data_IF_380012018952
#
_entry.id   IF_380012018952
#
_cell.length_a   1.000
_cell.length_b   1.000
_cell.length_c   1.000
_cell.angle_alpha   90.00
_cell.angle_beta   90.00
_cell.angle_gamma   90.00
#
_symmetry.space_group_name_H-M   'P 1'
#
loop_
_entity.id
_entity.type
_entity.pdbx_description
1 polymer ?
#
# COMPACT_ATOMS: atom_id res chain seq x y z
N UNK A 1 -22.82 33.95 11.96
CA UNK A 1 -21.56 32.82 11.87
C UNK A 1 -20.69 34.15 11.16
N UNK A 2 -20.27 34.50 11.41
CA UNK A 2 -18.93 35.47 10.58
C UNK A 2 -18.08 34.78 9.60
N UNK A 3 -17.87 35.07 8.58
CA UNK A 3 -17.31 34.60 7.38
C UNK A 3 -15.85 33.20 7.55
N UNK A 4 -15.11 33.93 8.86
CA UNK A 4 -13.87 33.46 9.51
C UNK A 4 -14.44 31.96 10.23
N UNK A 5 -15.79 31.65 10.61
CA UNK A 5 -16.34 30.82 11.36
C UNK A 5 -16.95 29.47 10.38
N UNK A 6 -17.18 30.31 9.24
CA UNK A 6 -17.79 29.26 8.16
C UNK A 6 -16.05 28.74 7.28
N UNK A 7 -15.33 29.46 7.20
CA UNK A 7 -13.62 29.29 6.68
C UNK A 7 -13.32 28.10 7.46
N UNK A 8 -13.60 28.47 9.12
CA UNK A 8 -12.65 27.26 10.27
C UNK A 8 -13.04 26.21 10.07
N UNK A 9 -14.62 26.03 9.98
CA UNK A 9 -15.09 24.86 9.93
C UNK A 9 -15.38 24.22 8.65
N UNK A 10 -15.23 25.05 7.43
CA UNK A 10 -15.15 24.26 5.91
C UNK A 10 -13.40 23.98 5.89
N UNK A 11 -12.63 24.20 6.90
CA UNK A 11 -11.48 23.60 7.05
C UNK A 11 -11.31 22.60 7.47
N UNK A 12 -11.61 22.35 8.92
CA UNK A 12 -11.89 21.56 9.82
C UNK A 12 -12.85 20.06 8.94
N UNK A 13 -13.10 20.20 8.40
CA UNK A 13 -14.45 19.34 7.81
C UNK A 13 -13.45 18.64 6.77
N UNK A 14 -12.93 19.14 5.75
CA UNK A 14 -12.16 18.92 4.98
C UNK A 14 -10.75 18.08 5.79
N UNK A 15 -10.02 18.75 6.47
CA UNK A 15 -9.12 17.84 7.32
C UNK A 15 -9.51 16.33 7.75
N UNK A 16 -11.01 16.58 8.19
CA UNK A 16 -11.20 15.41 9.02
C UNK A 16 -12.00 14.14 7.80
N UNK A 17 -11.91 14.61 6.63
CA UNK A 17 -12.41 14.21 5.48
C UNK A 17 -11.10 13.26 5.28
N UNK A 18 -10.06 14.15 4.89
CA UNK A 18 -8.38 13.52 4.43
C UNK A 18 -8.24 12.29 5.46
N UNK A 19 -8.23 12.66 7.24
CA UNK A 19 -7.81 12.31 7.97
C UNK A 19 -8.50 10.64 7.94
N UNK A 20 -9.82 10.53 7.89
CA UNK A 20 -10.31 9.45 7.69
C UNK A 20 -10.08 8.33 6.23
N UNK A 21 -9.43 9.23 5.35
CA UNK A 21 -9.46 8.62 4.16
C UNK A 21 -8.11 8.02 4.62
N UNK A 22 -7.12 8.58 5.29
CA UNK A 22 -5.49 8.47 5.22
C UNK A 22 -5.74 7.03 6.13
N UNK A 23 -6.95 6.83 7.36
CA UNK A 23 -7.26 5.81 8.30
C UNK A 23 -7.31 4.52 7.78
N UNK A 24 -8.16 4.57 6.66
CA UNK A 24 -8.79 3.68 5.73
C UNK A 24 -7.60 2.92 5.40
N UNK A 25 -6.48 3.63 4.39
CA UNK A 25 -5.35 3.52 3.62
C UNK A 25 -4.62 2.89 4.44
N UNK A 26 -4.43 3.08 5.68
CA UNK A 26 -3.21 2.67 6.62
C UNK A 26 -3.54 1.37 7.79
N UNK A 27 -5.18 1.60 7.97
CA UNK A 27 -5.85 0.03 8.25
C UNK A 27 -5.54 -1.18 6.71
N UNK A 28 -6.43 -0.56 5.93
CA UNK A 28 -6.49 -1.55 5.11
C UNK A 28 -4.69 -2.38 4.68
N UNK A 29 -3.71 -1.18 4.58
CA UNK A 29 -2.13 -1.87 4.15
C UNK A 29 -1.92 -2.74 5.48
N UNK A 30 -1.63 -2.27 6.54
CA UNK A 30 -1.74 -2.88 8.12
C UNK A 30 -2.19 -4.19 7.72
N UNK A 31 -3.49 -4.58 7.51
CA UNK A 31 -4.26 -5.73 7.45
C UNK A 31 -3.57 -6.66 6.30
N UNK A 32 -3.29 -6.15 5.24
CA UNK A 32 -2.68 -6.76 4.26
C UNK A 32 -1.57 -7.51 4.90
N UNK A 33 -0.31 -6.30 5.37
CA UNK A 33 1.27 -6.84 5.36
C UNK A 33 0.65 -8.03 6.82
N UNK A 34 0.02 -7.90 7.99
CA UNK A 34 -0.21 -9.32 8.99
C UNK A 34 -0.55 -10.31 8.13
N UNK A 35 -1.57 -10.16 7.38
CA UNK A 35 -2.21 -11.64 6.61
C UNK A 35 -0.73 -12.27 5.67
N UNK A 36 0.33 -11.55 5.54
CA UNK A 36 1.62 -11.95 4.96
C UNK A 36 2.26 -12.43 5.77
N UNK A 37 2.12 -12.23 7.51
CA UNK A 37 3.26 -12.59 8.50
C UNK A 37 4.25 -11.60 8.37
N UNK A 38 4.80 -10.28 7.84
CA UNK A 38 5.06 -9.42 8.39
C UNK A 38 4.29 -7.87 9.55
N UNK A 39 5.14 -7.13 9.92
CA UNK A 39 4.17 -6.49 11.21
C UNK A 39 3.83 -5.48 10.42
N UNK A 40 2.59 -5.52 10.47
CA UNK A 40 1.61 -4.32 9.82
C UNK A 40 1.82 -2.80 10.22
N UNK A 41 2.75 -2.53 11.55
CA UNK A 41 2.89 -0.85 11.29
C UNK A 41 4.15 -0.79 9.95
N UNK A 42 4.62 -1.82 9.68
CA UNK A 42 5.94 -1.47 8.51
C UNK A 42 5.31 -0.66 7.49
N UNK A 43 4.21 -0.56 7.20
CA UNK A 43 3.46 0.71 6.49
C UNK A 43 3.36 2.08 6.48
N UNK A 44 3.75 2.07 7.83
CA UNK A 44 3.82 3.86 8.15
C UNK A 44 5.75 4.49 7.99
N UNK A 45 6.75 3.29 7.91
CA UNK A 45 7.54 4.23 7.36
C UNK A 45 8.21 3.23 6.08
N UNK A 46 8.56 4.78 5.53
CA UNK A 46 8.49 4.78 4.50
C UNK A 46 9.76 3.95 3.29
N UNK A 47 10.75 3.33 3.89
CA UNK A 47 11.74 2.44 3.72
C UNK A 47 11.64 0.91 3.86
N UNK A 48 11.26 0.96 5.28
CA UNK A 48 10.81 -0.28 5.35
C UNK A 48 9.50 -0.66 4.60
N UNK A 49 8.41 -0.32 4.70
CA UNK A 49 7.15 -0.45 4.02
C UNK A 49 7.89 -1.06 2.70
N UNK A 50 8.43 -0.43 1.42
CA UNK A 50 9.54 -0.94 0.56
C UNK A 50 9.97 -2.62 0.78
N UNK A 51 10.56 -2.34 1.80
CA UNK A 51 11.51 -3.71 1.98
C UNK A 51 10.43 -4.98 2.48
N UNK A 52 8.95 -4.92 3.38
CA UNK A 52 8.31 -5.71 3.67
C UNK A 52 7.43 -5.51 2.80
N UNK A 53 6.72 -4.82 1.22
CA UNK A 53 6.60 -5.23 0.12
C UNK A 53 6.81 -5.83 -0.46
N UNK A 54 9.01 -5.96 -0.67
CA UNK A 54 9.57 -6.84 -1.41
C UNK A 54 9.41 -8.37 -0.98
N UNK A 55 9.77 -8.47 0.55
CA UNK A 55 9.43 -9.41 1.08
C UNK A 55 7.91 -10.63 0.98
N UNK A 56 6.74 -9.34 1.35
CA UNK A 56 5.72 -9.95 0.44
C UNK A 56 5.50 -10.51 -0.84
N UNK A 57 6.09 -9.92 -1.94
CA UNK A 57 5.86 -10.08 -3.06
C UNK A 57 7.13 -10.89 -3.74
N UNK A 58 8.09 -11.32 -2.52
CA UNK A 58 8.90 -12.06 -3.23
C UNK A 58 10.00 -12.02 -3.89
N UNK A 59 10.28 -10.55 -3.48
CA UNK A 59 11.86 -9.57 -4.21
C UNK A 59 12.75 -9.77 -2.85
N UNK A 60 13.88 -9.55 -3.40
CA UNK A 60 14.98 -9.09 -2.25
C UNK A 60 14.86 -8.09 -1.83
N UNK A 61 15.36 -7.46 -0.92
CA UNK A 61 15.34 -6.65 -0.38
C UNK A 61 16.10 -5.45 -0.83
N UNK A 62 16.82 -5.79 -1.87
CA UNK A 62 17.90 -4.78 -2.65
C UNK A 62 16.98 -4.40 -3.55
N UNK A 63 15.49 -4.76 -3.92
CA UNK A 63 14.91 -3.81 -4.78
C UNK A 63 14.66 -2.59 -4.23
N UNK A 64 14.31 -2.21 -3.04
CA UNK A 64 14.45 -0.84 -2.45
C UNK A 64 15.19 -0.18 -3.11
N UNK A 65 16.31 -0.32 -3.36
CA UNK A 65 17.23 0.48 -3.97
C UNK A 65 16.67 1.24 -5.11
N UNK A 66 16.35 -0.05 -6.13
CA UNK A 66 16.18 0.29 -7.37
C UNK A 66 15.10 1.34 -7.44
N UNK A 67 14.01 1.33 -6.37
CA UNK A 67 13.40 2.85 -5.91
C UNK A 67 13.52 3.97 -5.74
N UNK A 68 14.69 4.23 -5.42
CA UNK A 68 15.49 5.55 -5.76
C UNK A 68 15.36 6.25 -7.06
N UNK A 69 15.57 5.36 -8.47
CA UNK A 69 15.93 5.97 -9.22
C UNK A 69 14.70 6.14 -10.03
N UNK A 70 13.82 7.25 -10.47
CA UNK A 70 12.89 7.56 -11.08
C UNK A 70 12.29 6.94 -11.79
N UNK A 71 13.03 6.30 -13.16
CA UNK A 71 12.15 5.39 -14.29
C UNK A 71 12.19 4.15 -13.59
N UNK A 72 13.59 3.25 -13.29
CA UNK A 72 14.05 2.17 -13.13
C UNK A 72 12.91 1.45 -11.59
N UNK A 73 12.89 2.59 -10.76
CA UNK A 73 12.26 2.45 -9.42
C UNK A 73 10.27 2.69 -9.73
N UNK A 74 9.65 2.99 -11.03
CA UNK A 74 8.52 2.80 -11.21
C UNK A 74 8.15 1.43 -12.10
N UNK A 75 9.16 0.82 -12.85
CA UNK A 75 9.21 -0.39 -13.02
C UNK A 75 9.49 -1.35 -12.32
N UNK A 76 10.29 -1.64 -10.69
CA UNK A 76 10.28 -1.82 -9.89
C UNK A 76 9.58 -1.91 -8.62
N UNK A 77 8.85 -1.06 -8.55
CA UNK A 77 7.30 -0.91 -8.08
C UNK A 77 6.06 -1.59 -8.71
N UNK A 78 6.05 -1.12 -9.87
CA UNK A 78 5.50 -2.31 -10.38
C UNK A 78 5.35 -3.90 -10.16
N UNK A 79 6.52 -4.21 -10.34
CA UNK A 79 7.07 -5.31 -10.79
C UNK A 79 6.97 -6.20 -8.95
N UNK A 80 7.01 -5.54 -7.57
CA UNK A 80 7.04 -5.69 -6.82
C UNK A 80 5.68 -5.74 -5.94
N UNK A 81 4.55 -5.00 -6.86
CA UNK A 81 2.82 -4.93 -6.72
C UNK A 81 2.43 -5.74 -6.48
N UNK A 82 2.82 -6.14 -8.43
CA UNK A 82 2.49 -7.50 -9.54
C UNK A 82 3.13 -8.94 -8.57
N UNK A 83 4.14 -9.02 -7.58
CA UNK A 83 4.36 -9.87 -7.09
C UNK A 83 3.92 -10.38 -5.58
N UNK A 84 3.40 -8.90 -5.14
CA UNK A 84 1.96 -8.96 -4.18
C UNK A 84 1.01 -9.38 -4.20
N UNK A 85 0.37 -8.93 -5.36
CA UNK A 85 -0.56 -9.11 -6.06
C UNK A 85 -1.10 -10.71 -6.40
N UNK A 86 0.24 -11.08 -6.78
CA UNK A 86 0.36 -12.68 -7.29
C UNK A 86 0.30 -13.92 -6.20
N UNK A 87 1.35 -13.32 -5.41
CA UNK A 87 1.23 -14.08 -4.01
C UNK A 87 0.06 -14.00 -2.60
N UNK A 88 -1.47 -12.76 -3.58
CA UNK A 88 -2.73 -13.11 -2.60
C UNK A 88 -3.21 -13.97 -3.66
N UNK A 89 -2.89 -14.63 -4.72
CA UNK A 89 -4.04 -15.15 -5.49
C UNK A 89 -5.02 -14.25 -6.37
N UNK A 90 -4.40 -12.90 -6.46
CA UNK A 90 -4.88 -11.75 -7.55
C UNK A 90 -4.12 -12.15 -8.78
N UNK A 91 -5.05 -11.11 -10.11
CA UNK A 91 -4.28 -10.94 -10.82
C UNK A 91 -3.21 -9.69 -11.30
N UNK A 92 -2.55 -10.21 -12.40
CA UNK A 92 -1.34 -8.69 -12.67
C UNK A 92 -1.12 -7.30 -12.59
N UNK A 93 -3.07 -7.17 -13.39
CA UNK A 93 -3.63 -6.16 -13.07
C UNK A 93 -4.01 -5.69 -12.14
N UNK A 94 -4.68 -5.99 -11.09
CA UNK A 94 -4.80 -5.74 -9.21
C UNK A 94 -2.93 -5.42 -9.10
N UNK A 95 -2.28 -6.24 -9.17
CA UNK A 95 -0.58 -5.70 -8.61
C UNK A 95 -0.39 -4.34 -9.71
N UNK A 96 -0.86 -3.79 -10.30
CA UNK A 96 -0.70 -2.97 -11.25
C UNK A 96 -1.50 -1.49 -10.46
N UNK A 97 -2.45 -1.71 -10.40
CA UNK A 97 -3.44 -1.37 -9.54
C UNK A 97 -2.81 -0.73 -7.78
N UNK A 98 -2.44 -1.78 -7.56
CA UNK A 98 -1.44 -1.91 -6.10
C UNK A 98 -0.29 -0.62 -6.12
N UNK A 99 0.35 -0.55 -7.46
CA UNK A 99 1.08 0.26 -7.84
C UNK A 99 0.72 1.71 -7.78
N UNK A 100 -0.36 1.98 -8.85
CA UNK A 100 -0.14 3.25 -9.40
C UNK A 100 -2.08 3.88 -8.19
N UNK A 101 -2.30 2.67 -8.06
CA UNK A 101 -3.64 3.32 -7.21
C UNK A 101 -3.87 2.94 -5.75
N UNK A 102 -2.46 3.26 -4.93
CA UNK A 102 -2.10 2.38 -3.89
C UNK A 102 -3.74 2.55 -2.67
N UNK A 103 -3.99 3.77 -2.67
CA UNK A 103 -5.02 4.28 -1.90
C UNK A 103 -6.38 3.28 -1.62
N UNK A 104 -6.51 2.62 -3.03
CA UNK A 104 -7.88 1.86 -3.16
C UNK A 104 -7.34 0.24 -3.04
N UNK A 105 -6.16 -0.19 -3.81
CA UNK A 105 -6.10 -1.59 -3.25
C UNK A 105 -5.23 -2.03 -2.74
N UNK A 106 -4.77 -1.16 -1.69
CA UNK A 106 -4.67 -1.99 -0.27
C UNK A 106 -5.46 -2.26 0.31
N UNK A 107 -6.20 -1.02 0.54
CA UNK A 107 -7.52 -1.78 1.58
C UNK A 107 -8.38 -2.71 1.23
N UNK A 108 -8.21 -2.88 -0.10
CA UNK A 108 -9.23 -4.10 -0.87
C UNK A 108 -8.54 -5.32 -0.44
N UNK A 109 -7.05 -5.03 -0.60
CA UNK A 109 -6.22 -6.13 -0.50
C UNK A 109 -6.65 -6.68 0.98
N UNK A 110 -6.52 -5.69 2.16
CA UNK A 110 -6.23 -6.00 3.44
C UNK A 110 -7.78 -6.41 3.57
N UNK A 111 -8.80 -6.26 3.12
CA UNK A 111 -10.00 -6.47 3.63
C UNK A 111 -10.70 -7.71 3.11
N UNK A 112 -10.37 -7.63 1.77
CA UNK A 112 -10.75 -8.87 1.00
C UNK A 112 -10.48 -10.07 1.99
N UNK A 113 -11.08 -11.33 1.06
CA UNK A 113 -10.97 -12.42 1.64
C UNK A 113 -9.57 -13.05 1.03
N UNK A 114 -9.02 -12.27 0.62
CA UNK A 114 -7.96 -12.97 0.00
C UNK A 114 -6.88 -13.83 1.09
N UNK A 115 -6.04 -14.93 1.02
CA UNK A 115 -4.84 -15.24 1.50
C UNK A 115 -3.78 -15.67 1.39
N UNK A 116 -2.87 -14.74 2.01
CA UNK A 116 -1.43 -14.98 1.25
C UNK A 116 -0.96 -16.70 1.20
N UNK A 117 -0.50 -16.55 -0.11
CA UNK A 117 -0.11 -18.38 -0.25
C UNK A 117 1.53 -18.06 -0.25
N UNK A 118 2.10 -17.00 -0.20
CA UNK A 118 3.49 -16.75 -0.13
C UNK A 118 4.19 -16.75 -1.56
N UNK A 119 5.64 -16.65 -1.07
CA UNK A 119 6.23 -16.49 -2.82
C UNK A 119 6.43 -17.62 -3.81
N UNK A 120 5.44 -17.62 -4.39
CA UNK A 120 5.45 -18.80 -5.91
C UNK A 120 6.62 -18.97 -6.52
N UNK A 121 6.92 -20.00 -5.90
CA UNK A 121 8.49 -20.36 -6.81
C UNK A 121 7.92 -20.63 -8.18
N UNK A 122 8.37 -20.30 -9.23
CA UNK A 122 8.49 -20.21 -10.39
C UNK A 122 9.88 -21.60 -10.95
#
# INVERSE_FOLDING_TARGET
MDQDAIDTLAGLMVLSGIAAFLLVYVAGSWKAFDKAREPGWSCLIPIYNYYAMCKIGGKSGWWVFLLVIPIVGLFALAAISMGVSRNYGKSELFGLGLAFLPFIFWPILGFDKSVYQGPRRV
#
